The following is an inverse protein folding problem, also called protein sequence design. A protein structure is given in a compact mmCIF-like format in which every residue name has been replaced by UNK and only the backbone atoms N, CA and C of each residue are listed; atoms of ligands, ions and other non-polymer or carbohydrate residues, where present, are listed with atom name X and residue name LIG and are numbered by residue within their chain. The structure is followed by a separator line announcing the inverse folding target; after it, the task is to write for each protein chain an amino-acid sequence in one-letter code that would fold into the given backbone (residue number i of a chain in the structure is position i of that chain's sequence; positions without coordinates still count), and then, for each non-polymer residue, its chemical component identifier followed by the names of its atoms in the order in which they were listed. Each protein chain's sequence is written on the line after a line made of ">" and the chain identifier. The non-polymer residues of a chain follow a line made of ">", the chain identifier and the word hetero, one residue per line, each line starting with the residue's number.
data_IF_895189269319
#
_entry.id   IF_895189269319
#
_cell.length_a   1.000
_cell.length_b   1.000
_cell.length_c   1.000
_cell.angle_alpha   90.00
_cell.angle_beta   90.00
_cell.angle_gamma   90.00
#
_symmetry.space_group_name_H-M   'P 1'
#
loop_
_entity.id
_entity.type
_entity.pdbx_description
1 polymer ?
#
# COMPACT_ATOMS: atom_id res chain seq x y z
N UNK A 1 12.34 -8.57 -17.68
CA UNK A 1 11.14 -7.70 -18.46
C UNK A 1 10.13 -8.23 -18.06
N UNK A 2 8.76 -7.12 -17.56
CA UNK A 2 7.32 -7.45 -17.18
C UNK A 2 7.05 -6.98 -18.29
N UNK A 3 5.97 -7.29 -18.76
CA UNK A 3 5.02 -6.06 -19.96
C UNK A 3 3.46 -6.20 -19.39
N UNK A 4 3.26 -4.81 -18.99
CA UNK A 4 2.24 -4.48 -18.59
C UNK A 4 1.32 -3.99 -19.91
N UNK A 5 0.37 -5.12 -20.05
CA UNK A 5 -0.33 -4.85 -21.61
C UNK A 5 -1.68 -4.00 -21.09
N UNK A 6 -2.65 -3.34 -21.64
CA UNK A 6 -3.93 -3.06 -21.73
C UNK A 6 -4.68 -3.71 -23.02
N UNK A 7 -5.57 -4.40 -22.82
CA UNK A 7 -6.93 -5.11 -23.72
C UNK A 7 -7.73 -4.60 -24.21
N UNK A 8 -8.59 -4.74 -25.03
CA UNK A 8 -10.03 -4.44 -25.12
C UNK A 8 -10.63 -5.06 -26.00
N UNK A 9 -11.96 -5.85 -25.68
CA UNK A 9 -12.60 -6.73 -26.49
C UNK A 9 -13.64 -5.58 -27.41
N UNK A 10 -13.37 -5.94 -28.60
CA UNK A 10 -13.79 -5.39 -29.60
C UNK A 10 -14.67 -6.97 -30.43
N UNK A 11 -16.00 -6.71 -30.48
CA UNK A 11 -16.19 -7.30 -31.81
C UNK A 11 -16.10 -9.05 -31.25
N UNK A 12 -16.34 -9.00 -30.04
CA UNK A 12 -16.01 -10.48 -29.34
C UNK A 12 -14.39 -11.11 -29.67
N UNK A 13 -13.75 -9.91 -30.07
CA UNK A 13 -11.94 -9.98 -29.94
C UNK A 13 -11.31 -9.25 -29.03
N UNK A 14 -10.26 -9.77 -28.68
CA UNK A 14 -9.26 -9.38 -27.43
C UNK A 14 -8.72 -8.86 -28.54
N UNK A 15 -8.08 -7.45 -28.29
CA UNK A 15 -6.78 -6.79 -28.42
C UNK A 15 -6.47 -6.57 -27.84
N UNK A 16 -4.46 -6.26 -27.89
CA UNK A 16 -3.62 -5.57 -27.41
C UNK A 16 -3.64 -4.25 -27.71
N UNK A 17 -4.30 -2.90 -26.93
CA UNK A 17 -4.41 -1.68 -27.46
C UNK A 17 -2.81 -0.56 -26.89
N UNK A 18 -2.34 -1.40 -25.60
CA UNK A 18 -1.35 -0.39 -25.06
C UNK A 18 -0.17 -1.58 -24.78
N UNK A 19 0.83 -1.31 -24.75
CA UNK A 19 1.81 -2.51 -23.86
C UNK A 19 3.48 -1.45 -23.38
N UNK A 20 3.16 -1.57 -22.11
CA UNK A 20 3.81 -0.76 -21.30
C UNK A 20 5.41 -1.84 -20.70
N UNK A 21 6.72 -1.54 -21.00
CA UNK A 21 7.84 -2.68 -20.55
C UNK A 21 8.38 -2.03 -19.10
N UNK A 22 8.15 -3.20 -18.54
CA UNK A 22 9.01 -2.65 -17.09
C UNK A 22 10.17 -3.28 -16.98
N UNK A 23 11.18 -2.62 -16.68
CA UNK A 23 12.86 -3.16 -16.51
C UNK A 23 12.54 -3.59 -15.49
N UNK A 24 13.15 -5.07 -15.25
CA UNK A 24 13.21 -5.96 -14.05
C UNK A 24 14.71 -6.18 -14.09
N UNK A 25 15.63 -6.51 -12.77
CA UNK A 25 16.63 -6.91 -12.96
C UNK A 25 16.86 -8.51 -12.47
N UNK A 26 15.53 -8.77 -12.16
CA UNK A 26 15.50 -10.52 -11.49
C UNK A 26 14.03 -10.32 -12.16
N UNK A 27 13.59 -12.05 -12.17
CA UNK A 27 12.67 -12.43 -13.29
C UNK A 27 11.14 -12.36 -12.32
N UNK A 28 10.14 -11.54 -12.42
CA UNK A 28 8.96 -11.88 -11.55
C UNK A 28 8.67 -12.61 -11.69
N UNK A 29 7.83 -13.59 -9.88
CA UNK A 29 7.54 -14.79 -9.66
C UNK A 29 5.96 -14.49 -9.01
N UNK A 30 5.63 -12.99 -8.98
CA UNK A 30 4.13 -12.91 -8.55
C UNK A 30 4.11 -11.34 -8.80
N UNK A 31 2.52 -11.31 -9.19
CA UNK A 31 2.38 -9.97 -9.07
C UNK A 31 0.80 -9.59 -9.02
N UNK A 32 0.28 -8.34 -8.95
CA UNK A 32 -0.89 -8.05 -8.56
C UNK A 32 -1.15 -6.64 -9.30
N UNK A 33 -2.69 -6.40 -9.20
CA UNK A 33 -2.57 -5.18 -9.11
C UNK A 33 -3.71 -4.45 -8.19
N UNK A 34 -3.83 -2.88 -8.15
CA UNK A 34 -4.65 -2.54 -7.26
C UNK A 34 -5.99 -2.18 -8.00
N UNK A 35 -7.13 -2.02 -7.28
CA UNK A 35 -8.71 -2.24 -7.90
C UNK A 35 -8.49 -1.11 -9.16
N UNK A 36 -7.72 0.16 -8.77
CA UNK A 36 -8.15 1.18 -9.95
C UNK A 36 -7.36 0.50 -11.51
N UNK A 37 -6.78 -0.30 -11.21
CA UNK A 37 -5.63 -0.57 -12.04
C UNK A 37 -4.59 0.50 -12.87
N UNK A 38 -4.33 1.65 -11.94
CA UNK A 38 -3.33 2.16 -12.19
C UNK A 38 -2.04 1.58 -11.49
N UNK A 39 -1.63 0.92 -10.78
CA UNK A 39 -0.65 -0.02 -9.89
C UNK A 39 -0.40 -0.92 -10.56
N UNK A 40 0.91 -1.38 -10.75
CA UNK A 40 1.10 -3.04 -11.38
C UNK A 40 2.05 -3.40 -10.31
N UNK A 41 2.05 -4.17 -9.51
CA UNK A 41 3.04 -4.84 -8.32
C UNK A 41 3.94 -6.20 -8.67
N UNK A 42 4.98 -6.48 -8.72
CA UNK A 42 5.68 -7.64 -9.27
C UNK A 42 6.58 -8.00 -7.94
N UNK A 43 6.58 -8.71 -7.45
CA UNK A 43 7.76 -9.60 -6.62
C UNK A 43 8.65 -10.27 -7.66
N UNK A 44 10.03 -10.45 -7.46
CA UNK A 44 11.22 -11.20 -8.36
C UNK A 44 11.77 -11.92 -7.41
N UNK A 45 12.54 -13.16 -8.13
CA UNK A 45 13.28 -13.79 -8.06
C UNK A 45 14.33 -13.51 -6.86
N UNK A 46 14.62 -12.82 -6.63
CA UNK A 46 15.90 -11.69 -6.26
C UNK A 46 15.53 -11.04 -4.56
N UNK A 47 14.12 -11.16 -4.51
CA UNK A 47 13.29 -10.99 -3.24
C UNK A 47 12.92 -9.32 -3.61
N UNK A 48 13.15 -8.93 -4.68
CA UNK A 48 12.55 -7.34 -4.50
C UNK A 48 11.66 -7.37 -4.94
N UNK A 49 10.86 -5.90 -4.61
CA UNK A 49 9.30 -5.62 -5.09
C UNK A 49 9.42 -4.45 -5.66
N UNK A 50 8.65 -4.48 -6.86
CA UNK A 50 8.44 -3.33 -7.82
C UNK A 50 7.00 -2.91 -7.66
N UNK A 51 6.74 -1.80 -7.69
CA UNK A 51 5.77 -1.15 -7.98
C UNK A 51 5.69 -0.10 -9.19
N UNK A 52 4.94 -0.15 -10.19
CA UNK A 52 5.10 0.73 -11.75
C UNK A 52 3.39 1.28 -11.35
N UNK A 53 3.79 2.44 -11.09
CA UNK A 53 2.76 3.89 -10.98
C UNK A 53 2.65 4.49 -12.44
N UNK A 54 1.31 4.21 -13.40
CA UNK A 54 0.96 4.54 -14.58
C UNK A 54 0.42 5.74 -14.44
N UNK A 55 -0.10 6.61 -13.49
CA UNK A 55 -0.50 7.79 -13.49
C UNK A 55 0.90 9.02 -13.28
N UNK A 56 1.89 8.67 -12.72
CA UNK A 56 3.39 9.38 -12.80
C UNK A 56 4.89 8.60 -13.59
N UNK A 57 4.34 7.71 -14.30
CA UNK A 57 5.10 7.01 -14.76
C UNK A 57 6.16 6.47 -14.20
N UNK A 58 6.52 5.99 -13.13
CA UNK A 58 7.48 5.92 -12.17
C UNK A 58 7.56 4.16 -11.87
N UNK A 59 8.87 4.18 -11.59
CA UNK A 59 9.08 2.83 -11.14
C UNK A 59 9.47 3.11 -9.93
N UNK A 60 9.05 2.11 -8.87
CA UNK A 60 9.38 2.12 -7.11
C UNK A 60 10.23 0.68 -7.38
N UNK A 61 11.15 0.67 -6.29
CA UNK A 61 11.81 -0.70 -5.96
C UNK A 61 12.17 -0.78 -4.50
N UNK A 62 11.88 -1.60 -3.78
CA UNK A 62 11.66 -2.19 -2.11
C UNK A 62 12.82 -3.45 -2.22
N UNK A 63 13.49 -3.87 -1.32
CA UNK A 63 13.61 -5.23 -1.21
C UNK A 63 13.27 -5.83 -0.05
N UNK A 64 12.15 -6.97 -0.51
CA UNK A 64 11.79 -7.41 0.46
C UNK A 64 12.64 -8.70 1.64
N UNK A 65 12.16 -9.19 2.92
CA UNK A 65 12.80 -9.71 3.83
C UNK A 65 12.31 -11.36 3.90
N UNK A 66 11.21 -11.73 2.66
CA UNK A 66 11.28 -12.18 2.16
C UNK A 66 10.93 -12.82 0.86
N UNK A 67 10.73 -13.83 -0.31
CA UNK A 67 10.80 -14.13 -1.06
C UNK A 67 9.21 -13.94 -1.54
N UNK A 68 8.52 -13.03 -2.32
CA UNK A 68 7.43 -12.22 -2.42
C UNK A 68 6.66 -13.34 -3.33
N UNK A 69 6.67 -14.86 -3.08
CA UNK A 69 5.54 -15.84 -3.79
C UNK A 69 4.11 -15.12 -3.87
N UNK A 70 3.69 -14.34 -3.44
CA UNK A 70 2.59 -14.32 -3.13
C UNK A 70 2.15 -12.75 -2.66
N UNK A 71 1.46 -12.07 -3.32
CA UNK A 71 1.10 -10.12 -3.49
C UNK A 71 -0.11 -9.86 -3.47
N UNK A 72 -1.18 -9.38 -2.68
CA UNK A 72 -1.72 -8.86 -2.53
C UNK A 72 -2.03 -7.21 -1.95
N UNK A 73 -2.89 -6.34 -3.13
CA UNK A 73 -3.24 -4.87 -2.42
C UNK A 73 -4.46 -5.20 -1.73
N UNK A 74 -4.01 -4.39 -0.50
CA UNK A 74 -5.25 -3.68 0.00
C UNK A 74 -6.77 -3.29 -1.33
N UNK A 75 -8.03 -3.36 -1.09
CA UNK A 75 -9.02 -2.32 -1.15
C UNK A 75 -8.85 -1.15 -1.50
N UNK A 76 -8.83 -0.55 -0.51
CA UNK A 76 -8.27 1.18 -0.26
C UNK A 76 -7.19 1.29 -1.13
N UNK A 77 -5.85 0.56 -1.13
CA UNK A 77 -4.73 0.59 -1.97
C UNK A 77 -4.04 1.96 -1.10
N UNK A 78 -4.34 1.31 0.59
CA UNK A 78 -3.43 2.13 1.53
C UNK A 78 -2.53 1.03 2.06
N UNK A 79 -2.07 0.01 1.50
CA UNK A 79 -1.48 -1.18 2.01
C UNK A 79 -0.86 -2.16 1.01
N UNK A 80 0.14 -2.75 0.84
CA UNK A 80 0.26 -3.88 -0.04
C UNK A 80 1.37 -5.19 1.18
N UNK A 81 0.69 -6.38 0.74
CA UNK A 81 1.22 -7.53 1.65
C UNK A 81 1.74 -8.26 0.51
N UNK A 82 3.18 -8.58 0.87
CA UNK A 82 4.10 -9.64 0.15
C UNK A 82 4.18 -10.86 1.41
N UNK A 83 3.69 -11.75 0.44
CA UNK A 83 3.94 -13.33 1.47
C UNK A 83 4.93 -14.46 0.87
N UNK A 84 5.27 -15.27 1.69
CA UNK A 84 6.03 -16.32 1.34
C UNK A 84 5.53 -17.69 1.19
N UNK A 85 5.54 -18.70 0.60
CA UNK A 85 5.19 -19.93 0.82
C UNK A 85 6.22 -20.69 1.75
N UNK A 86 6.50 -20.02 2.75
CA UNK A 86 7.20 -20.40 3.91
C UNK A 86 6.75 -19.89 4.86
N UNK A 87 5.35 -19.45 4.94
CA UNK A 87 4.45 -19.14 6.14
C UNK A 87 4.64 -17.84 6.68
N UNK A 88 5.51 -16.62 5.47
CA UNK A 88 5.38 -15.19 6.04
C UNK A 88 5.02 -14.23 5.72
N UNK A 89 4.60 -13.53 6.47
CA UNK A 89 3.91 -12.14 5.74
C UNK A 89 4.57 -10.40 5.91
N UNK A 90 5.16 -9.91 4.86
CA UNK A 90 5.41 -8.24 5.39
C UNK A 90 4.65 -7.53 4.61
N UNK A 91 4.67 -6.40 5.06
CA UNK A 91 3.56 -5.37 4.61
C UNK A 91 4.22 -3.82 4.43
N UNK A 92 3.69 -3.65 3.21
CA UNK A 92 4.62 -2.12 2.76
C UNK A 92 3.29 -0.95 2.69
N UNK A 93 3.17 0.15 3.19
CA UNK A 93 2.43 1.32 2.31
C UNK A 93 2.47 1.43 0.77
N UNK A 94 2.22 2.32 0.39
CA UNK A 94 2.09 3.06 -1.09
C UNK A 94 3.06 3.52 -1.80
N UNK A 95 4.08 3.84 -0.71
CA UNK A 95 5.18 4.23 -0.92
C UNK A 95 6.45 3.07 -1.41
N UNK A 96 6.71 1.60 -0.63
CA UNK A 96 7.12 0.76 -0.67
C UNK A 96 7.93 0.77 0.45
N UNK A 97 7.52 1.71 1.80
CA UNK A 97 8.04 1.92 2.61
C UNK A 97 7.97 0.16 3.36
N UNK A 98 8.66 -0.38 4.11
CA UNK A 98 8.29 -1.67 4.86
C UNK A 98 7.23 -0.87 6.23
N UNK A 99 6.56 -1.76 6.56
CA UNK A 99 5.16 -1.64 7.74
C UNK A 99 5.42 -2.38 8.74
N UNK A 100 5.76 -2.42 9.98
CA UNK A 100 5.98 -3.26 11.18
C UNK A 100 4.91 -3.40 11.61
N UNK A 101 4.55 -4.84 11.93
CA UNK A 101 2.96 -5.93 12.51
C UNK A 101 3.55 -5.81 13.64
N UNK A 102 2.28 -5.69 14.68
CA UNK A 102 1.84 -6.32 16.08
C UNK A 102 0.90 -7.02 16.05
N UNK A 103 0.80 -8.07 16.22
CA UNK A 103 -0.58 -8.70 16.94
C UNK A 103 -0.78 -8.57 18.20
N UNK A 104 -1.97 -8.37 18.00
CA UNK A 104 -2.75 -7.66 19.54
C UNK A 104 -3.19 -8.35 20.57
N UNK A 105 -2.82 -9.57 20.44
CA UNK A 105 -3.12 -10.73 21.24
C UNK A 105 -1.42 -10.76 21.82
N UNK A 106 -0.23 -10.68 21.74
CA UNK A 106 0.78 -10.81 22.09
C UNK A 106 1.47 -9.97 22.72
N UNK A 107 2.73 -9.67 23.68
CA UNK A 107 3.31 -8.41 23.84
C UNK A 107 3.60 -7.56 23.00
N UNK A 108 4.19 -6.38 23.44
CA UNK A 108 4.51 -5.34 22.27
C UNK A 108 5.97 -5.85 21.86
N UNK A 109 5.68 -5.89 20.66
CA UNK A 109 7.62 -6.60 19.74
C UNK A 109 6.80 -6.44 18.34
N UNK A 110 7.03 -5.57 18.02
CA UNK A 110 6.31 -4.71 16.17
C UNK A 110 7.50 -5.72 15.55
N UNK A 111 7.22 -6.40 14.46
CA UNK A 111 8.31 -7.33 13.59
C UNK A 111 7.97 -6.27 12.19
N UNK A 112 9.13 -6.20 11.48
CA UNK A 112 8.70 -6.37 9.78
C UNK A 112 8.51 -7.59 9.34
N UNK A 113 8.22 -8.69 9.35
CA UNK A 113 7.43 -10.15 9.49
C UNK A 113 6.52 -10.73 10.11
N UNK A 114 5.46 -11.15 9.72
CA UNK A 114 4.66 -12.24 10.96
C UNK A 114 5.23 -13.53 10.03
N UNK A 115 5.48 -14.55 11.01
CA UNK A 115 5.57 -15.41 11.09
C UNK A 115 4.21 -16.42 11.98
N UNK A 116 3.71 -16.95 10.31
CA UNK A 116 2.47 -18.10 11.22
C UNK A 116 3.38 -19.22 11.27
N UNK A 117 4.99 -19.97 10.56
CA UNK A 117 4.94 -21.19 11.43
C UNK A 117 5.31 -21.50 12.96
N UNK A 118 5.37 -20.31 13.69
CA UNK A 118 5.90 -20.09 14.96
C UNK A 118 4.04 -20.35 15.97
N UNK A 119 2.83 -20.11 14.71
CA UNK A 119 2.07 -20.45 15.43
C UNK A 119 1.09 -21.60 15.35
N UNK A 120 1.08 -22.70 14.56
CA UNK A 120 0.81 -23.84 13.80
C UNK A 120 1.90 -25.08 14.37
N UNK A 121 1.20 -26.32 14.69
CA UNK A 121 2.54 -27.53 14.47
C UNK A 121 2.13 -27.98 13.18
N UNK A 122 1.83 -27.46 12.28
CA UNK A 122 1.61 -28.11 10.64
C UNK A 122 2.71 -26.99 9.74
N UNK A 123 3.85 -28.25 9.62
CA UNK A 123 4.48 -27.42 8.00
C UNK A 123 3.64 -27.74 6.54
N UNK A 124 2.93 -26.25 6.51
CA UNK A 124 2.07 -26.08 5.72
C UNK A 124 2.91 -24.51 4.91
N UNK A 125 2.48 -24.71 3.58
CA UNK A 125 2.74 -23.41 2.83
C UNK A 125 1.52 -22.69 2.55
N UNK A 126 1.86 -21.58 2.72
CA UNK A 126 1.07 -20.07 2.33
C UNK A 126 0.77 -20.26 0.95
N UNK A 127 -0.53 -20.16 0.46
CA UNK A 127 -0.65 -20.79 -0.97
C UNK A 127 -1.72 -19.51 -1.67
N UNK A 128 -2.43 -19.13 -0.66
CA UNK A 128 -3.68 -18.08 -1.28
C UNK A 128 -3.38 -16.86 -0.19
N UNK A 129 -3.68 -15.61 -0.43
CA UNK A 129 -4.38 -14.09 -0.15
C UNK A 129 -4.90 -13.62 -0.38
N UNK A 130 -5.84 -13.20 0.32
CA UNK A 130 -7.21 -12.59 -0.50
C UNK A 130 -7.78 -11.63 0.46
N UNK A 131 -7.87 -10.67 0.03
CA UNK A 131 -9.11 -9.45 0.73
C UNK A 131 -10.33 -9.77 0.44
N UNK A 132 -11.01 -9.43 1.82
CA UNK A 132 -12.64 -9.91 1.53
C UNK A 132 -13.25 -8.54 0.48
N UNK A 133 -13.85 -8.83 -0.52
CA UNK A 133 -14.69 -7.58 -1.13
C UNK A 133 -15.30 -7.01 -0.18
N UNK A 134 -14.76 -5.56 -0.65
CA UNK A 134 -16.08 -4.82 -0.24
C UNK A 134 -17.58 -4.96 -0.41
N UNK A 135 -18.63 -5.58 0.86
CA UNK A 135 -19.50 -5.72 0.30
C UNK A 135 -20.86 -4.78 -0.39
N UNK A 136 -21.45 -4.66 -1.46
CA UNK A 136 -21.84 -3.58 -2.06
C UNK A 136 -23.13 -3.38 -1.64
N UNK A 137 -23.30 -3.85 -0.61
CA UNK A 137 -24.80 -3.89 -0.37
C UNK A 137 -25.03 -2.90 1.00
N UNK A 138 -25.88 -2.01 0.89
CA UNK A 138 -27.05 -1.77 1.91
C UNK A 138 -27.07 -0.47 2.68
N UNK A 139 -26.88 0.69 2.71
CA UNK A 139 -27.35 1.65 3.32
C UNK A 139 -26.83 1.88 5.02
N UNK A 140 -26.01 2.96 5.34
CA UNK A 140 -25.66 3.12 6.32
C UNK A 140 -24.44 2.54 7.02
N UNK A 141 -23.56 2.80 7.34
CA UNK A 141 -22.47 1.73 8.09
C UNK A 141 -22.80 1.93 9.66
N UNK A 142 -24.19 0.26 10.08
CA UNK A 142 -23.84 0.39 11.39
C UNK A 142 -22.43 0.11 11.81
N UNK A 143 -22.20 1.12 13.10
CA UNK A 143 -20.93 0.57 13.89
C UNK A 143 -20.55 -0.29 13.70
N UNK A 144 -19.31 -1.11 12.65
CA UNK A 144 -18.92 -2.38 12.75
C UNK A 144 -18.54 -2.96 11.38
N UNK A 145 -18.87 -2.33 10.49
CA UNK A 145 -18.29 -3.48 8.82
C UNK A 145 -16.87 -3.47 9.14
N UNK A 146 -16.33 -5.20 9.21
CA UNK A 146 -15.15 -5.08 9.39
C UNK A 146 -14.75 -5.47 7.74
N UNK A 147 -14.32 -4.25 7.58
CA UNK A 147 -13.14 -4.54 5.67
C UNK A 147 -12.05 -4.74 5.70
N UNK A 148 -11.23 -4.44 6.78
CA UNK A 148 -9.92 -5.04 6.74
C UNK A 148 -9.50 -5.97 6.76
N UNK A 149 -10.52 -7.36 6.44
CA UNK A 149 -9.68 -8.82 6.54
C UNK A 149 -9.53 -9.78 5.24
N UNK A 150 -8.23 -10.27 6.00
CA UNK A 150 -7.23 -11.05 4.70
C UNK A 150 -7.45 -12.34 4.94
N UNK A 151 -8.15 -13.33 4.06
CA UNK A 151 -8.03 -14.39 3.97
C UNK A 151 -6.52 -15.12 3.57
N UNK A 152 -6.39 -16.16 4.74
CA UNK A 152 -4.63 -17.18 4.44
C UNK A 152 -5.57 -18.55 3.98
N UNK A 153 -4.80 -19.10 2.86
CA UNK A 153 -4.78 -20.62 3.06
C UNK A 153 -3.84 -21.02 2.80
N UNK A 154 -3.46 -22.50 4.17
CA UNK A 154 -2.43 -22.75 3.71
C UNK A 154 -2.28 -24.24 3.42
N UNK A 155 -1.60 -24.44 2.87
CA UNK A 155 -1.69 -25.99 1.63
C UNK A 155 -1.63 -27.06 2.69
N UNK A 156 -2.52 -27.38 2.90
CA UNK A 156 -2.89 -29.10 3.41
C UNK A 156 -2.62 -28.85 5.08
N UNK A 157 -3.05 -27.45 5.80
CA UNK A 157 -3.13 -27.18 6.35
C UNK A 157 -4.10 -26.04 6.60
N UNK A 158 -4.32 -25.21 8.13
CA UNK A 158 -5.19 -24.82 8.44
C UNK A 158 -5.96 -23.51 6.99
N UNK A 159 -7.08 -22.78 7.51
CA UNK A 159 -7.31 -21.32 6.87
C UNK A 159 -7.22 -20.16 8.02
N UNK A 160 -6.75 -19.37 7.42
CA UNK A 160 -6.19 -17.94 8.60
C UNK A 160 -6.99 -17.24 8.02
N UNK A 161 -7.85 -16.10 9.15
CA UNK A 161 -7.22 -14.73 8.48
C UNK A 161 -7.58 -13.55 9.66
N UNK A 162 -6.72 -12.44 9.09
CA UNK A 162 -6.02 -10.92 9.74
C UNK A 162 -7.12 -10.29 10.07
N UNK A 163 -7.35 -9.96 10.49
CA UNK A 163 -8.42 -8.81 11.27
C UNK A 163 -6.63 -7.66 11.43
N UNK A 164 -7.39 -6.47 10.08
CA UNK A 164 -6.11 -5.39 10.59
C UNK A 164 -7.00 -4.08 11.20
N UNK A 165 -6.90 -3.97 12.65
CA UNK A 165 -7.10 -2.86 13.02
C UNK A 165 -6.29 -1.38 13.17
N UNK A 166 -6.73 -0.81 12.31
CA UNK A 166 -6.10 0.76 11.83
C UNK A 166 -6.55 1.65 11.78
N UNK A 167 -7.10 2.79 12.86
CA UNK A 167 -7.59 3.85 12.88
C UNK A 167 -8.51 3.78 13.57
N UNK A 168 -8.67 4.32 15.04
CA UNK A 168 -8.69 5.00 15.77
C UNK A 168 -9.37 6.29 15.55
N UNK A 169 -9.47 6.80 14.15
CA UNK A 169 -9.92 7.91 13.97
C UNK A 169 -10.91 8.04 12.03
N UNK A 170 -10.61 6.63 12.04
CA UNK A 170 -11.60 6.60 10.76
C UNK A 170 -12.25 5.72 10.79
N UNK A 171 -12.78 5.18 11.74
CA UNK A 171 -14.03 4.13 11.98
C UNK A 171 -13.99 3.05 11.45
N UNK A 172 -12.66 2.51 10.99
CA UNK A 172 -12.28 1.01 10.61
C UNK A 172 -12.23 0.78 9.53
N UNK A 173 -12.07 1.69 7.97
CA UNK A 173 -11.53 1.76 7.11
C UNK A 173 -9.91 2.18 6.83
N UNK A 174 -9.00 1.07 6.67
CA UNK A 174 -7.72 1.36 6.64
C UNK A 174 -7.64 2.12 5.39
N UNK A 175 -6.90 3.26 5.27
CA UNK A 175 -6.63 4.14 4.09
C UNK A 175 -5.57 4.53 4.08
N UNK A 176 -4.97 5.57 2.69
CA UNK A 176 -3.87 5.97 2.43
C UNK A 176 -3.62 7.15 3.90
N UNK A 177 -5.01 7.75 4.20
CA UNK A 177 -4.54 9.07 4.85
C UNK A 177 -4.41 8.61 6.11
N UNK A 178 -4.99 7.11 7.02
CA UNK A 178 -4.88 6.87 7.73
C UNK A 178 -3.32 6.46 8.31
N UNK A 179 -2.78 5.67 7.21
CA UNK A 179 -1.05 5.54 7.28
C UNK A 179 -0.31 6.47 7.86
N UNK A 180 -0.89 7.66 6.99
CA UNK A 180 -0.03 9.11 7.12
C UNK A 180 -0.03 9.94 7.92
N UNK A 181 -1.47 9.57 9.01
CA UNK A 181 -1.71 10.46 10.51
C UNK A 181 -0.70 9.44 11.33
N UNK A 182 -0.80 7.78 11.01
CA UNK A 182 -0.01 6.86 11.61
C UNK A 182 1.16 7.47 11.32
N UNK A 183 1.74 7.56 10.69
CA UNK A 183 3.28 8.16 10.26
C UNK A 183 3.72 9.47 11.29
N UNK A 184 3.24 10.34 11.06
CA UNK A 184 2.66 11.93 11.70
C UNK A 184 2.99 11.52 13.35
N UNK A 185 1.88 10.65 13.85
CA UNK A 185 2.05 10.02 15.17
C UNK A 185 3.35 9.44 15.27
N UNK A 186 4.21 8.20 14.81
CA UNK A 186 5.53 8.07 15.02
C UNK A 186 6.33 9.12 14.78
N UNK A 187 6.06 10.33 14.29
CA UNK A 187 7.43 11.33 13.54
C UNK A 187 7.89 10.96 13.03
N UNK A 188 7.35 9.89 12.05
CA UNK A 188 7.67 9.51 10.47
C UNK A 188 7.52 10.79 9.05
N UNK A 189 7.82 11.80 9.03
CA UNK A 189 7.27 12.42 8.46
C UNK A 189 7.89 12.14 6.45
N UNK A 190 8.98 11.84 6.93
CA UNK A 190 9.47 11.47 5.22
C UNK A 190 8.42 10.59 4.85
N UNK A 191 8.03 9.30 5.40
CA UNK A 191 7.02 8.20 5.37
C UNK A 191 5.81 9.04 4.74
N UNK A 192 5.47 9.88 5.88
CA UNK A 192 4.37 10.35 5.52
C UNK A 192 3.82 11.54 4.06
N UNK A 193 5.09 12.17 3.59
CA UNK A 193 5.41 12.84 2.61
C UNK A 193 5.79 11.97 1.44
N UNK A 194 6.38 10.70 1.29
CA UNK A 194 6.11 9.95 0.46
C UNK A 194 4.90 8.88 -0.02
N UNK A 195 3.68 8.71 0.84
CA UNK A 195 2.94 8.21 0.90
C UNK A 195 1.74 9.52 0.12
N UNK A 196 1.68 10.77 0.56
CA UNK A 196 1.56 11.86 0.12
C UNK A 196 1.86 12.04 -1.38
N UNK A 197 3.55 11.70 -2.09
CA UNK A 197 3.41 12.26 -3.12
C UNK A 197 3.18 11.09 -3.97
N UNK A 198 2.71 9.90 -3.48
CA UNK A 198 1.90 8.80 -4.49
C UNK A 198 0.84 8.64 -4.94
N UNK A 199 -0.36 9.52 -4.23
CA UNK A 199 -1.80 9.70 -4.14
C UNK A 199 -1.72 10.81 -5.36
N UNK A 200 -3.04 9.94 -5.91
CA UNK A 200 -3.58 10.82 -7.39
C UNK A 200 -4.19 11.57 -7.05
N UNK A 201 -3.58 13.11 -6.79
CA UNK A 201 -3.91 14.02 -6.57
C UNK A 201 -5.83 14.89 -7.46
N UNK A 202 -5.60 14.03 -8.78
CA UNK A 202 -6.98 14.17 -9.82
C UNK A 202 -7.45 13.46 -9.04
N UNK A 203 -7.86 12.32 -8.53
CA UNK A 203 -9.10 11.24 -8.11
C UNK A 203 -9.12 11.40 -6.47
N UNK A 204 -7.86 11.37 -5.79
CA UNK A 204 -8.21 11.51 -4.33
C UNK A 204 -7.56 12.95 -3.73
N UNK A 205 -8.32 14.50 -4.39
CA UNK A 205 -8.30 15.36 -4.12
C UNK A 205 -7.93 16.22 -2.56
N UNK A 206 -9.31 15.52 -1.96
CA UNK A 206 -9.64 16.45 -1.14
C UNK A 206 -8.93 15.29 0.01
N UNK A 207 -8.81 14.23 0.01
CA UNK A 207 -7.55 13.37 0.89
C UNK A 207 -6.27 13.47 0.97
N UNK A 208 -5.90 14.25 -0.39
CA UNK A 208 -4.42 14.48 -0.44
C UNK A 208 -4.56 16.27 0.11
N UNK A 209 -5.47 16.89 0.16
CA UNK A 209 -5.61 17.83 0.97
C UNK A 209 -5.49 17.96 2.56
N UNK A 210 -6.35 16.54 2.88
CA UNK A 210 -6.15 16.67 4.19
C UNK A 210 -5.10 16.06 4.64
N UNK A 211 -3.89 15.23 4.05
CA UNK A 211 -3.25 14.49 4.38
C UNK A 211 -1.60 15.29 4.32
N UNK A 212 -2.18 16.65 3.31
CA UNK A 212 -0.89 18.34 3.16
C UNK A 212 -1.34 18.64 4.31
N UNK A 213 -2.39 18.94 4.86
CA UNK A 213 -3.00 19.72 6.15
C UNK A 213 -2.29 19.31 7.02
N UNK A 214 -2.68 18.39 7.35
CA UNK A 214 -2.07 17.48 8.77
C UNK A 214 -0.27 17.62 8.62
N UNK A 215 0.46 17.39 7.47
CA UNK A 215 1.51 17.38 7.98
C UNK A 215 1.92 18.06 7.95
N UNK A 216 1.35 19.86 7.09
CA UNK A 216 2.18 20.93 7.53
C UNK A 216 1.91 21.44 8.51
N UNK A 217 0.59 21.21 9.42
CA UNK A 217 0.22 21.80 10.82
C UNK A 217 1.60 20.74 11.63
N UNK A 218 1.41 19.30 11.43
CA UNK A 218 2.33 18.87 12.32
C UNK A 218 4.20 19.39 12.62
N UNK A 219 4.26 19.94 10.86
CA UNK A 219 5.96 20.40 11.06
C UNK A 219 5.55 22.17 11.48
N UNK A 220 4.96 23.08 11.60
CA UNK A 220 4.75 24.21 11.53
C UNK A 220 4.52 24.16 13.40
N UNK A 221 4.20 23.04 14.02
CA UNK A 221 3.92 23.25 15.83
C UNK A 221 5.73 22.84 15.94
N UNK A 222 6.27 22.42 15.49
CA UNK A 222 7.31 22.01 15.93
C UNK A 222 8.70 23.29 15.66
N UNK A 223 9.33 23.26 16.60
CA UNK A 223 10.82 24.05 16.14
C UNK A 223 11.80 24.23 14.75
N UNK A 224 11.58 24.82 14.32
CA UNK A 224 12.60 25.25 13.18
C UNK A 224 13.69 24.79 12.74
N UNK A 225 13.89 23.64 12.36
CA UNK A 225 15.46 23.26 11.87
C UNK A 225 15.81 23.05 10.50
N UNK A 226 16.97 23.41 10.20
CA UNK A 226 17.17 23.33 8.89
C UNK A 226 16.57 21.71 8.29
N UNK A 227 16.64 20.37 8.86
CA UNK A 227 15.97 19.50 8.60
C UNK A 227 14.68 19.40 8.34
N UNK A 228 13.97 20.01 8.88
CA UNK A 228 12.06 20.50 9.33
C UNK A 228 12.10 21.70 7.33
N UNK A 229 13.18 22.53 7.23
CA UNK A 229 13.01 23.58 6.44
C UNK A 229 13.11 22.73 5.07
N UNK A 230 14.15 21.58 5.29
CA UNK A 230 14.02 20.52 3.81
C UNK A 230 12.44 19.76 3.75
N UNK A 231 12.26 19.01 5.00
CA UNK A 231 10.69 18.78 4.45
C UNK A 231 9.83 19.51 4.53
N UNK A 232 9.93 20.57 4.59
CA UNK A 232 8.79 21.65 4.17
C UNK A 232 8.98 21.69 2.88
N UNK A 233 10.03 22.02 2.28
CA UNK A 233 10.44 22.56 1.06
C UNK A 233 9.89 21.57 -0.18
N UNK A 234 10.32 19.87 0.51
CA UNK A 234 10.00 18.54 -0.15
C UNK A 234 8.63 18.75 -0.55
N UNK A 235 7.96 19.20 0.42
CA UNK A 235 6.45 19.35 -0.01
C UNK A 235 5.94 20.02 -1.13
N UNK A 236 6.77 21.27 -1.26
CA UNK A 236 6.43 22.40 -1.96
C UNK A 236 6.84 22.14 -3.50
N UNK A 237 8.06 21.33 -3.52
CA UNK A 237 9.01 20.92 -4.61
C UNK A 237 7.97 19.98 -5.40
N UNK A 238 7.56 19.26 -4.67
CA UNK A 238 6.56 17.85 -5.60
C UNK A 238 6.19 18.68 -6.73
N UNK A 239 6.36 18.84 -7.53
CA UNK A 239 5.46 19.54 -9.27
C UNK A 239 4.17 19.45 -8.78
N UNK A 240 3.68 18.16 -8.73
CA UNK A 240 2.38 17.89 -8.24
C UNK A 240 1.31 18.71 -6.84
N UNK A 241 1.80 18.86 -5.99
CA UNK A 241 1.61 19.43 -4.96
C UNK A 241 1.51 20.99 -5.49
N UNK A 242 2.93 21.36 -5.52
CA UNK A 242 2.78 22.73 -6.40
C UNK A 242 1.81 23.12 -7.17
N UNK A 243 1.76 22.37 -8.51
CA UNK A 243 0.54 22.97 -9.35
C UNK A 243 -0.80 22.63 -8.59
N UNK A 244 -0.67 21.92 -7.86
CA UNK A 244 -2.64 22.27 -7.39
C UNK A 244 -2.59 23.30 -6.39
N UNK A 245 -1.89 23.68 -5.55
CA UNK A 245 -1.47 24.64 -4.51
C UNK A 245 -1.82 26.11 -5.50
N UNK A 246 -0.81 25.99 -6.95
CA UNK A 246 -1.25 27.07 -7.27
C UNK A 246 -2.39 27.59 -8.32
N UNK A 247 -2.83 26.69 -8.53
CA UNK A 247 -4.12 26.45 -9.24
C UNK A 247 -5.38 26.87 -8.16
N UNK A 248 -5.32 26.08 -7.02
CA UNK A 248 -6.48 27.33 -6.12
C UNK A 248 -6.11 28.52 -5.66
N UNK A 249 -5.10 29.57 -5.60
CA UNK A 249 -4.96 30.35 -5.27
C UNK A 249 -5.06 31.75 -7.06
N UNK A 250 -5.59 30.56 -7.61
CA UNK A 250 -5.72 31.33 -9.47
C UNK A 250 -7.65 31.14 -9.28
N UNK A 251 -8.37 30.96 -8.51
CA UNK A 251 -9.72 30.85 -8.62
C UNK A 251 -10.23 31.48 -7.29
#
# INVERSE_FOLDING_TARGET
>A
MADSCIYECVRKKIQCVSVTRIPLRSKAISCCRNITEDKLILGCEDSSVILYETHRRVTLLAQAELLPSLISCHPSGAILLVGSNQGELQIFDMALSPINIQLLAEDYSPRETLQFKESFDVSSSLVHMQWTAPQVVSKKPESGDICDLLFLRFGRGPLGVLLFKLGIFTQGQLSPVDIIFQYIHCDEIFEAINILSSMNWDTLGYQCFISMSAIVNHLLRQKLTPEREGQTSNIFHNRTIFEYCLGLLHR
#
